data_IF_426832287455
#
_entry.id   IF_426832287455
#
_cell.length_a   1.000
_cell.length_b   1.000
_cell.length_c   1.000
_cell.angle_alpha   90.00
_cell.angle_beta   90.00
_cell.angle_gamma   90.00
#
_symmetry.space_group_name_H-M   'P 1'
#
loop_
_entity.id
_entity.type
_entity.pdbx_description
1 polymer ?
#
# COMPACT_ATOMS: atom_id res chain seq x y z
N UNK A 1 22.12 20.49 -8.05
CA UNK A 1 20.33 20.36 -7.08
C UNK A 1 20.22 19.06 -6.96
N UNK A 2 20.23 17.77 -6.38
CA UNK A 2 19.96 16.74 -6.45
C UNK A 2 18.20 16.17 -6.38
N UNK A 3 17.56 15.31 -7.57
CA UNK A 3 16.24 14.90 -7.47
C UNK A 3 15.57 14.76 -6.34
N UNK A 4 14.94 15.62 -5.63
CA UNK A 4 13.90 14.81 -4.75
C UNK A 4 13.31 13.47 -5.18
N UNK A 5 13.62 12.53 -4.92
CA UNK A 5 13.10 11.30 -4.72
C UNK A 5 12.39 11.12 -4.66
N UNK A 6 10.58 11.18 -5.44
CA UNK A 6 9.41 11.04 -4.87
C UNK A 6 9.36 9.78 -4.18
N UNK A 7 8.77 9.83 -2.91
CA UNK A 7 8.69 8.61 -2.20
C UNK A 7 8.06 7.87 -3.23
N UNK A 8 8.50 6.49 -3.09
CA UNK A 8 7.39 5.16 -3.96
C UNK A 8 6.10 5.56 -3.02
N UNK A 9 4.73 5.33 -3.68
CA UNK A 9 3.79 5.14 -3.42
C UNK A 9 3.07 3.95 -4.01
N UNK A 10 2.52 3.30 -2.58
CA UNK A 10 2.05 1.36 -2.97
C UNK A 10 0.81 1.80 -2.63
N UNK A 11 -0.47 0.69 -3.55
CA UNK A 11 -1.36 0.46 -2.42
C UNK A 11 -1.45 -0.94 -2.57
N UNK A 12 -1.68 -1.36 -1.20
CA UNK A 12 -2.09 -2.08 -0.77
C UNK A 12 -3.96 -2.66 -0.86
N UNK A 13 -3.66 -4.47 -1.33
CA UNK A 13 -5.11 -4.40 -1.83
C UNK A 13 -5.50 -5.31 -0.84
N UNK A 14 -6.18 -4.30 0.33
CA UNK A 14 -6.66 -4.90 1.39
C UNK A 14 -7.50 -3.57 1.82
N UNK A 15 -8.48 -3.96 2.42
CA UNK A 15 -9.79 -3.47 3.16
C UNK A 15 -9.39 -3.49 5.02
N UNK A 16 -7.78 -3.98 5.17
CA UNK A 16 -7.93 -4.29 6.46
C UNK A 16 -6.65 -3.04 7.05
N UNK A 17 -7.00 -1.84 7.66
CA UNK A 17 -6.51 -1.04 8.32
C UNK A 17 -5.12 -1.39 8.65
N UNK A 18 -5.00 -1.94 9.60
CA UNK A 18 -3.97 -2.70 10.64
C UNK A 18 -2.82 -3.76 9.55
N UNK A 19 -3.31 -4.22 8.38
CA UNK A 19 -2.17 -4.67 7.54
C UNK A 19 -1.50 -3.25 7.13
N UNK A 20 -2.13 -2.21 6.56
CA UNK A 20 -1.51 -1.24 5.64
C UNK A 20 -0.29 -0.75 7.14
N UNK A 21 -0.79 0.02 8.44
CA UNK A 21 -0.07 0.51 9.64
C UNK A 21 1.07 -0.46 9.62
N UNK A 22 0.93 -2.11 10.32
CA UNK A 22 2.10 -2.74 10.19
C UNK A 22 2.99 -2.49 9.08
N UNK A 23 2.74 -3.21 7.51
CA UNK A 23 3.42 -3.11 6.85
C UNK A 23 4.12 -1.68 6.11
N UNK A 24 3.52 -0.61 6.19
CA UNK A 24 3.94 0.88 6.39
C UNK A 24 5.27 1.01 7.06
N UNK A 25 5.44 0.21 8.35
CA UNK A 25 6.26 0.54 9.50
C UNK A 25 7.59 -0.21 9.00
N UNK A 26 7.66 -1.67 8.18
CA UNK A 26 7.95 -2.37 7.69
C UNK A 26 9.17 -1.61 6.77
N UNK A 27 7.87 -0.65 5.35
CA UNK A 27 8.75 -0.43 4.06
C UNK A 27 9.05 1.30 4.57
N UNK A 28 8.96 1.91 5.62
CA UNK A 28 9.50 3.20 6.09
C UNK A 28 10.77 3.61 5.81
N UNK A 29 11.59 2.19 6.46
CA UNK A 29 12.95 2.77 5.76
C UNK A 29 13.23 2.45 4.41
N UNK A 30 12.74 2.01 3.64
CA UNK A 30 12.81 2.22 2.27
C UNK A 30 12.31 3.32 1.71
N UNK A 31 11.65 4.25 1.97
CA UNK A 31 10.82 5.61 1.58
C UNK A 31 9.80 5.32 0.84
N UNK A 32 9.17 3.48 1.31
CA UNK A 32 8.34 3.39 0.60
C UNK A 32 6.85 3.67 1.24
N UNK A 33 5.64 4.63 1.00
CA UNK A 33 3.84 5.02 1.56
C UNK A 33 3.39 4.16 0.99
N UNK A 34 2.87 3.44 2.29
CA UNK A 34 1.84 2.39 1.77
C UNK A 34 0.39 2.69 2.11
N UNK A 35 -0.48 2.98 0.95
CA UNK A 35 -1.92 3.26 0.69
C UNK A 35 -2.78 2.47 0.66
N UNK A 36 -4.13 2.41 1.54
CA UNK A 36 -5.00 1.79 1.43
C UNK A 36 -5.58 1.92 -0.02
N UNK A 37 -6.11 0.60 -0.26
CA UNK A 37 -7.10 0.05 -1.99
C UNK A 37 -8.26 1.66 -1.42
N UNK A 38 -9.25 1.63 -0.50
CA UNK A 38 -10.41 2.20 -0.57
C UNK A 38 -10.25 3.63 -0.57
N UNK A 39 -9.17 4.30 -0.32
CA UNK A 39 -9.02 5.78 -0.84
C UNK A 39 -9.04 5.91 -2.48
N UNK A 40 -8.71 4.92 -3.51
CA UNK A 40 -9.58 5.04 -4.50
C UNK A 40 -10.67 4.36 -5.02
N UNK A 41 -11.61 4.18 -4.14
CA UNK A 41 -12.86 3.44 -3.72
C UNK A 41 -12.93 2.07 -5.03
N UNK A 42 -11.58 1.49 -4.52
CA UNK A 42 -11.31 0.34 -5.27
C UNK A 42 -12.38 -1.02 -4.84
N UNK A 43 -13.25 -1.74 -5.08
CA UNK A 43 -13.98 -2.85 -4.61
C UNK A 43 -12.78 -3.69 -4.05
N UNK A 44 -13.70 -4.26 -3.45
CA UNK A 44 -12.62 -6.12 -2.97
C UNK A 44 -12.50 -7.12 -4.61
N UNK A 45 -11.77 -7.17 -4.52
CA UNK A 45 -11.85 -8.54 -5.69
C UNK A 45 -12.41 -9.80 -5.15
N UNK A 46 -12.71 -10.47 -6.43
CA UNK A 46 -13.34 -11.66 -6.09
C UNK A 46 -11.96 -12.83 -6.44
N UNK A 47 -11.73 -13.50 -5.08
CA UNK A 47 -10.93 -14.43 -4.73
C UNK A 47 -11.66 -15.54 -5.21
N UNK A 48 -11.29 -15.86 -6.64
CA UNK A 48 -11.27 -17.03 -7.83
C UNK A 48 -10.73 -17.78 -7.54
N UNK A 49 -9.34 -17.81 -7.68
CA UNK A 49 -8.68 -18.93 -7.41
C UNK A 49 -8.57 -19.70 -6.29
N UNK A 50 -7.87 -20.77 -6.85
CA UNK A 50 -7.61 -21.78 -5.74
C UNK A 50 -6.35 -22.00 -5.15
N UNK A 51 -5.57 -20.73 -5.42
CA UNK A 51 -4.70 -20.78 -4.44
C UNK A 51 -4.42 -19.22 -4.69
#
# INVERSE_FOLDING_TARGET
>A
MGRMVDNARIVLATGNKGKVREIGKLLATLQIEVMLQSHWQVPEAEETGLT
#
